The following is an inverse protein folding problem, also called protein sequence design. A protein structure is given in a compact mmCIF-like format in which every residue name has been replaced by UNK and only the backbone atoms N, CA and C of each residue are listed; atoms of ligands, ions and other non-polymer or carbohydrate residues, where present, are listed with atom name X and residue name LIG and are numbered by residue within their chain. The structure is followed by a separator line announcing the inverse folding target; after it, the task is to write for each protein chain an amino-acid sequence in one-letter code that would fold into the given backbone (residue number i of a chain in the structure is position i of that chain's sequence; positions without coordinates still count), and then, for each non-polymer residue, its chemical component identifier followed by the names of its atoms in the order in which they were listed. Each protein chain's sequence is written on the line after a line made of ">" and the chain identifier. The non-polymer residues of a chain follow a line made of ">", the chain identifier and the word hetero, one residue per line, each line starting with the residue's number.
data_IF_320469327448
#
_entry.id   IF_320469327448
#
_cell.length_a   1.000
_cell.length_b   1.000
_cell.length_c   1.000
_cell.angle_alpha   90.00
_cell.angle_beta   90.00
_cell.angle_gamma   90.00
#
_symmetry.space_group_name_H-M   'P 1'
#
loop_
_entity.id
_entity.type
_entity.pdbx_description
1 polymer ?
#
# COMPACT_ATOMS: atom_id res chain seq x y z
N UNK A 1 -5.52 -50.91 -19.15
CA UNK A 1 -5.52 -51.26 -20.92
C UNK A 1 -5.57 -49.91 -21.99
N UNK A 2 -4.99 -49.78 -22.74
CA UNK A 2 -4.92 -49.37 -23.54
C UNK A 2 -4.72 -47.12 -23.73
N UNK A 3 -3.66 -46.80 -23.66
CA UNK A 3 -3.69 -45.27 -24.38
C UNK A 3 -4.48 -45.27 -26.32
N UNK A 4 -4.74 -44.08 -25.86
CA UNK A 4 -5.14 -43.43 -27.78
C UNK A 4 -5.12 -42.25 -27.44
N UNK A 5 -3.88 -41.71 -27.76
CA UNK A 5 -3.36 -40.10 -28.79
C UNK A 5 -4.09 -40.04 -29.94
N UNK A 6 -4.33 -39.24 -30.53
CA UNK A 6 -3.77 -38.29 -31.61
C UNK A 6 -3.47 -36.78 -31.35
N UNK A 7 -2.27 -36.80 -31.25
CA UNK A 7 -1.48 -35.74 -32.83
C UNK A 7 -2.38 -35.39 -33.50
N UNK A 8 -2.18 -33.91 -34.07
CA UNK A 8 -1.23 -33.07 -33.98
C UNK A 8 -2.02 -32.40 -35.08
N UNK A 9 -1.54 -30.76 -34.94
CA UNK A 9 -2.27 -29.36 -35.70
C UNK A 9 -2.15 -28.20 -35.61
N UNK A 10 -0.65 -27.95 -35.76
CA UNK A 10 -0.33 -26.21 -35.81
C UNK A 10 -1.05 -25.54 -36.75
N UNK A 11 -1.44 -24.54 -36.36
CA UNK A 11 -1.68 -22.97 -37.38
C UNK A 11 -1.71 -21.92 -36.66
N UNK A 12 -0.71 -21.00 -37.00
CA UNK A 12 -0.42 -19.71 -36.94
C UNK A 12 -1.44 -18.93 -37.40
N UNK A 13 -1.82 -17.15 -36.45
CA UNK A 13 -2.46 -16.24 -37.87
C UNK A 13 -2.71 -15.83 -36.39
N UNK A 14 -2.87 -14.20 -35.82
CA UNK A 14 -2.45 -12.95 -36.47
C UNK A 14 -3.24 -12.51 -36.14
N UNK A 15 -2.17 -11.14 -35.23
CA UNK A 15 -2.91 -9.77 -34.87
C UNK A 15 -4.42 -9.29 -35.09
N UNK A 16 -4.82 -8.52 -33.43
CA UNK A 16 -5.25 -7.40 -33.49
C UNK A 16 -5.68 -7.03 -32.50
N UNK A 17 -4.72 -5.69 -32.23
CA UNK A 17 -4.74 -5.08 -30.60
C UNK A 17 -5.83 -3.55 -31.30
N UNK A 18 -6.75 -3.69 -30.36
CA UNK A 18 -7.63 -2.42 -30.05
C UNK A 18 -7.68 -2.06 -28.77
N UNK A 19 -7.32 -1.13 -28.30
CA UNK A 19 -7.98 -0.47 -27.10
C UNK A 19 -9.22 0.28 -27.25
N UNK A 20 -9.71 0.43 -25.81
CA UNK A 20 -10.86 0.65 -25.56
C UNK A 20 -11.30 1.41 -24.24
N UNK A 21 -11.39 2.91 -24.19
CA UNK A 21 -11.36 3.55 -22.96
C UNK A 21 -12.76 3.38 -21.83
N UNK A 22 -12.50 3.54 -20.60
CA UNK A 22 -13.56 3.20 -19.79
C UNK A 22 -14.71 3.93 -19.98
N UNK A 23 -16.13 3.54 -19.64
CA UNK A 23 -17.25 4.82 -18.74
C UNK A 23 -17.86 4.11 -18.14
N UNK A 24 -17.41 4.40 -16.95
CA UNK A 24 -18.46 3.96 -15.80
C UNK A 24 -19.83 5.08 -15.66
N UNK A 25 -20.93 4.09 -15.48
CA UNK A 25 -22.05 5.11 -15.13
C UNK A 25 -22.73 4.17 -14.11
N UNK A 26 -22.59 4.93 -13.13
CA UNK A 26 -23.74 4.82 -11.89
C UNK A 26 -25.25 4.77 -12.16
N UNK A 27 -26.36 3.91 -11.78
CA UNK A 27 -27.66 4.46 -11.48
C UNK A 27 -28.36 3.98 -10.80
N UNK A 28 -28.76 5.06 -9.60
CA UNK A 28 -29.57 5.17 -8.90
C UNK A 28 -30.78 5.14 -9.26
N UNK A 29 -32.07 4.44 -8.95
CA UNK A 29 -33.55 4.85 -9.58
C UNK A 29 -34.39 5.91 -8.74
N UNK A 30 -34.97 6.25 -9.49
CA UNK A 30 -36.06 7.58 -8.97
C UNK A 30 -37.80 6.79 -8.49
N UNK A 31 -37.81 6.97 -7.88
CA UNK A 31 -38.96 7.40 -7.12
C UNK A 31 -40.32 7.91 -8.20
N UNK A 32 -41.38 7.23 -8.42
CA UNK A 32 -42.54 7.96 -9.02
C UNK A 32 -43.67 7.28 -8.61
N UNK A 33 -44.46 8.41 -8.06
CA UNK A 33 -45.79 7.96 -7.32
C UNK A 33 -46.58 8.73 -8.97
N UNK A 34 -47.85 7.88 -8.84
CA UNK A 34 -48.92 8.44 -9.90
C UNK A 34 -50.02 9.24 -8.79
N UNK A 35 -50.24 10.34 -9.95
CA UNK A 35 -51.64 11.17 -9.01
C UNK A 35 -53.27 10.49 -10.05
N UNK A 36 -53.79 11.62 -8.78
CA UNK A 36 -55.11 11.05 -9.08
C UNK A 36 -55.76 11.11 -10.88
N UNK A 37 -57.21 10.29 -10.61
CA UNK A 37 -58.18 11.10 -11.44
C UNK A 37 -59.13 9.92 -11.67
N UNK A 38 -60.50 10.45 -11.22
CA UNK A 38 -61.58 10.20 -11.66
C UNK A 38 -62.56 9.03 -11.52
N UNK A 39 -64.22 9.57 -10.99
CA UNK A 39 -65.14 8.58 -10.57
C UNK A 39 -66.22 8.31 -12.08
N UNK A 40 -67.04 7.67 -12.15
CA UNK A 40 -68.23 8.46 -12.46
C UNK A 40 -69.05 7.43 -11.35
N UNK A 41 -70.42 7.91 -11.03
CA UNK A 41 -71.78 7.93 -10.85
C UNK A 41 -72.57 6.30 -11.31
N UNK A 42 -73.17 5.59 -10.31
CA UNK A 42 -74.48 5.34 -10.71
C UNK A 42 -74.92 4.50 -9.18
N UNK A 43 -76.06 4.67 -8.95
CA UNK A 43 -77.42 3.73 -8.17
C UNK A 43 -78.05 3.56 -8.53
N UNK A 44 -79.08 2.40 -8.34
CA UNK A 44 -79.49 2.85 -6.68
C UNK A 44 -80.01 1.48 -6.13
N UNK A 45 -80.53 1.66 -5.26
CA UNK A 45 -81.77 0.69 -4.50
C UNK A 45 -80.94 0.13 -3.32
N UNK A 46 -82.26 0.24 -2.05
CA UNK A 46 -81.70 -0.46 -0.82
C UNK A 46 -83.28 -1.60 -1.10
N UNK A 47 -83.55 -2.39 0.05
CA UNK A 47 -84.11 -2.62 1.25
C UNK A 47 -83.75 -3.26 2.57
N UNK A 48 -84.10 -2.89 3.68
CA UNK A 48 -84.48 -3.39 4.44
C UNK A 48 -84.15 -4.68 4.80
N UNK A 49 -83.17 -5.05 6.14
CA UNK A 49 -83.60 -5.87 6.91
C UNK A 49 -82.22 -6.06 8.23
N UNK A 50 -82.05 -5.33 9.27
CA UNK A 50 -80.84 -5.13 10.36
C UNK A 50 -81.41 -6.10 11.25
N UNK A 51 -80.60 -7.40 11.73
CA UNK A 51 -80.36 -7.87 12.56
C UNK A 51 -80.02 -7.67 13.78
N UNK A 52 -80.63 -7.79 15.12
CA UNK A 52 -80.29 -6.80 16.23
C UNK A 52 -79.12 -7.18 16.87
N UNK A 53 -78.09 -6.69 17.52
CA UNK A 53 -77.26 -7.14 18.10
C UNK A 53 -77.07 -7.93 18.87
N UNK A 54 -75.33 -8.91 18.83
CA UNK A 54 -75.71 -9.99 19.87
C UNK A 54 -75.61 -10.09 21.18
N UNK A 55 -76.15 -10.50 22.35
CA UNK A 55 -76.37 -10.33 23.62
C UNK A 55 -74.77 -9.63 23.83
N UNK A 56 -74.55 -8.81 24.97
CA UNK A 56 -73.20 -8.36 25.77
C UNK A 56 -72.55 -9.67 26.80
N UNK A 57 -71.11 -10.11 26.31
CA UNK A 57 -71.07 -11.35 26.99
C UNK A 57 -70.36 -11.08 28.31
N UNK A 58 -70.72 -11.91 29.64
CA UNK A 58 -70.31 -11.66 30.67
C UNK A 58 -69.20 -10.95 31.27
N UNK A 59 -69.24 -10.16 32.52
CA UNK A 59 -67.30 -9.75 32.81
C UNK A 59 -66.91 -11.08 33.72
N UNK A 60 -65.62 -10.91 33.14
CA UNK A 60 -64.99 -12.21 33.79
C UNK A 60 -65.28 -11.93 35.31
N UNK A 61 -65.44 -13.51 36.04
CA UNK A 61 -65.62 -13.52 37.43
C UNK A 61 -64.27 -12.83 38.08
N UNK A 62 -64.42 -12.38 39.21
CA UNK A 62 -63.61 -11.74 39.93
C UNK A 62 -61.97 -13.44 40.15
N UNK A 63 -61.33 -13.07 39.65
CA UNK A 63 -60.50 -14.31 39.53
C UNK A 63 -59.68 -13.60 40.86
N UNK A 64 -59.66 -14.77 42.09
CA UNK A 64 -59.18 -14.69 43.10
C UNK A 64 -57.55 -14.60 43.52
N UNK A 65 -57.51 -13.43 44.07
CA UNK A 65 -56.37 -12.98 44.19
C UNK A 65 -55.77 -14.37 45.11
N UNK A 66 -54.51 -14.91 44.21
CA UNK A 66 -53.95 -16.07 45.25
C UNK A 66 -52.16 -15.23 45.33
N UNK A 67 -52.85 -14.66 46.08
CA UNK A 67 -51.28 -13.97 47.40
C UNK A 67 -51.22 -15.35 48.22
N UNK A 68 -49.98 -15.72 47.39
CA UNK A 68 -48.84 -16.61 48.54
C UNK A 68 -48.01 -16.48 47.34
N UNK A 69 -46.57 -15.71 47.83
CA UNK A 69 -45.06 -16.17 47.54
C UNK A 69 -45.15 -17.57 47.01
N UNK A 70 -44.78 -18.33 46.01
CA UNK A 70 -44.31 -19.12 45.56
C UNK A 70 -42.55 -18.84 45.66
N UNK A 71 -42.19 -19.32 46.13
CA UNK A 71 -40.55 -19.11 46.40
C UNK A 71 -40.26 -19.78 45.32
N UNK A 72 -39.99 -18.65 44.01
CA UNK A 72 -39.61 -19.90 42.90
C UNK A 72 -38.09 -20.50 43.18
N UNK A 73 -38.36 -21.49 42.98
CA UNK A 73 -37.20 -22.89 42.96
C UNK A 73 -36.01 -22.08 42.04
N UNK A 74 -36.25 -21.35 40.84
CA UNK A 74 -35.34 -20.09 39.94
C UNK A 74 -34.57 -19.47 39.96
N UNK A 75 -34.74 -19.39 41.31
CA UNK A 75 -33.89 -17.96 41.45
C UNK A 75 -33.69 -17.54 43.49
N UNK A 76 -32.11 -17.90 44.14
CA UNK A 76 -32.21 -17.36 44.86
C UNK A 76 -31.13 -15.72 45.01
N UNK A 77 -32.17 -14.64 45.49
CA UNK A 77 -31.27 -13.39 45.52
C UNK A 77 -30.02 -13.80 46.89
N UNK A 78 -28.76 -13.51 46.41
CA UNK A 78 -27.96 -13.39 47.32
C UNK A 78 -27.45 -12.10 46.80
N UNK A 79 -27.24 -11.68 48.03
CA UNK A 79 -26.14 -9.95 48.66
C UNK A 79 -25.52 -10.05 50.00
N UNK A 80 -24.42 -10.17 50.02
CA UNK A 80 -23.33 -10.45 50.90
C UNK A 80 -23.59 -9.69 51.87
N UNK A 81 -23.99 -10.07 53.22
CA UNK A 81 -24.16 -8.48 54.57
C UNK A 81 -23.53 -7.56 54.55
N UNK A 82 -24.08 -5.67 54.20
CA UNK A 82 -23.22 -5.19 54.10
C UNK A 82 -23.48 -4.42 52.95
N UNK A 83 -23.74 -5.12 51.91
CA UNK A 83 -24.10 -4.95 50.28
C UNK A 83 -25.69 -4.02 50.22
N UNK A 84 -25.13 -3.18 48.94
CA UNK A 84 -26.15 -2.79 48.64
C UNK A 84 -26.96 -2.86 47.53
N UNK A 85 -28.18 -3.92 47.44
CA UNK A 85 -29.20 -4.46 45.96
C UNK A 85 -29.04 -3.18 45.09
N UNK A 86 -28.32 -3.80 43.16
CA UNK A 86 -27.97 -3.24 42.72
C UNK A 86 -29.43 -2.66 41.72
N UNK A 87 -29.68 -1.45 41.20
CA UNK A 87 -30.94 -0.59 40.90
C UNK A 87 -30.88 -1.92 39.63
N UNK A 88 -32.36 -2.44 39.48
CA UNK A 88 -32.11 -3.27 38.51
C UNK A 88 -33.76 -2.57 37.76
N UNK A 89 -33.35 -2.40 36.11
CA UNK A 89 -34.73 -2.06 35.45
C UNK A 89 -34.87 -3.23 34.51
N UNK A 90 -36.21 -3.43 34.27
CA UNK A 90 -36.30 -4.64 33.21
C UNK A 90 -37.53 -4.31 32.40
N UNK A 91 -37.39 -4.69 30.73
CA UNK A 91 -38.43 -4.41 30.05
C UNK A 91 -37.89 -6.31 29.17
N UNK A 92 -39.47 -6.70 29.28
CA UNK A 92 -39.80 -7.67 28.37
C UNK A 92 -41.33 -7.38 27.48
N UNK A 93 -40.82 -8.07 25.79
CA UNK A 93 -42.26 -7.64 25.21
C UNK A 93 -43.46 -8.42 25.75
N UNK A 94 -44.92 -7.70 25.59
CA UNK A 94 -46.35 -8.46 26.38
C UNK A 94 -46.51 -9.41 24.99
N UNK A 95 -46.28 -9.48 23.82
CA UNK A 95 -46.66 -9.73 22.81
C UNK A 95 -45.33 -10.81 21.94
N UNK A 96 -45.92 -11.37 21.77
CA UNK A 96 -44.49 -12.47 20.83
C UNK A 96 -45.25 -13.71 19.84
N UNK A 97 -44.44 -14.03 18.79
CA UNK A 97 -44.81 -15.12 17.94
C UNK A 97 -44.14 -16.47 18.49
N UNK A 98 -44.69 -17.36 18.58
CA UNK A 98 -43.59 -18.85 18.29
C UNK A 98 -42.63 -19.00 17.79
N UNK A 99 -41.45 -19.44 18.29
CA UNK A 99 -40.33 -19.72 17.74
C UNK A 99 -39.39 -18.73 17.77
N UNK A 100 -39.92 -17.38 18.05
CA UNK A 100 -39.36 -16.12 17.43
C UNK A 100 -38.31 -15.63 18.67
N UNK A 101 -37.37 -14.78 18.65
CA UNK A 101 -36.46 -14.44 19.93
C UNK A 101 -37.37 -13.14 20.30
N UNK A 102 -37.60 -13.38 22.04
CA UNK A 102 -37.85 -12.15 22.42
C UNK A 102 -37.35 -11.63 23.61
N UNK A 103 -36.85 -10.64 23.42
CA UNK A 103 -35.86 -10.05 24.39
C UNK A 103 -36.44 -9.11 25.81
N UNK A 104 -35.45 -10.38 26.60
CA UNK A 104 -35.17 -9.51 28.15
C UNK A 104 -34.51 -8.09 28.09
N UNK A 105 -34.79 -7.16 28.04
CA UNK A 105 -33.69 -6.14 27.69
C UNK A 105 -33.75 -5.92 29.79
N UNK A 106 -32.24 -5.90 30.28
CA UNK A 106 -31.91 -5.96 31.42
C UNK A 106 -31.36 -4.18 31.47
N UNK A 107 -31.36 -3.57 32.24
CA UNK A 107 -30.55 -2.84 32.92
C UNK A 107 -30.16 -2.23 34.11
N UNK A 108 -28.95 -2.81 34.95
CA UNK A 108 -28.49 -2.77 36.32
C UNK A 108 -27.42 -1.78 36.39
N UNK A 109 -27.61 -0.88 37.01
CA UNK A 109 -27.02 0.27 37.66
C UNK A 109 -26.05 -0.33 38.90
N UNK A 110 -24.81 0.11 38.59
CA UNK A 110 -23.64 -0.47 39.51
C UNK A 110 -22.31 0.03 40.07
N UNK A 111 -22.04 0.18 40.75
CA UNK A 111 -21.01 0.81 40.94
C UNK A 111 -19.10 0.71 40.29
N UNK A 112 -18.64 1.69 40.39
CA UNK A 112 -17.08 1.67 39.72
C UNK A 112 -16.40 0.25 39.81
N UNK A 113 -15.86 -0.38 38.80
CA UNK A 113 -15.48 -1.63 39.22
C UNK A 113 -16.02 -2.97 39.33
N UNK A 114 -17.47 -2.74 39.40
CA UNK A 114 -18.53 -4.16 39.20
C UNK A 114 -18.82 -4.12 37.54
N UNK A 115 -18.83 -5.64 37.21
CA UNK A 115 -19.16 -5.80 35.83
C UNK A 115 -20.00 -6.92 35.84
N UNK A 116 -20.86 -6.94 35.08
CA UNK A 116 -22.39 -7.50 35.06
C UNK A 116 -21.90 -8.55 33.75
N UNK A 117 -22.07 -10.22 34.22
CA UNK A 117 -21.68 -10.85 33.66
C UNK A 117 -23.25 -11.33 32.48
N UNK A 118 -22.89 -11.04 31.32
CA UNK A 118 -24.17 -11.35 30.37
C UNK A 118 -24.28 -13.10 30.73
N UNK A 119 -23.21 -13.95 30.74
CA UNK A 119 -23.80 -15.43 30.70
C UNK A 119 -23.80 -15.87 32.54
N UNK A 120 -23.81 -15.05 33.49
CA UNK A 120 -23.66 -15.55 34.81
C UNK A 120 -24.53 -16.63 35.54
N UNK A 121 -25.70 -16.45 34.76
CA UNK A 121 -26.29 -17.92 34.87
C UNK A 121 -26.80 -18.94 34.49
N UNK A 122 -25.31 -19.03 33.25
CA UNK A 122 -25.00 -20.10 32.41
C UNK A 122 -23.63 -20.52 32.80
N UNK A 123 -22.75 -19.99 33.72
CA UNK A 123 -21.67 -20.38 34.57
C UNK A 123 -22.17 -21.18 36.20
N UNK A 124 -23.78 -21.58 36.45
CA UNK A 124 -24.11 -23.10 36.34
C UNK A 124 -24.51 -23.54 35.05
N UNK A 125 -23.87 -24.15 34.61
CA UNK A 125 -24.00 -25.09 33.59
C UNK A 125 -25.21 -26.05 33.27
N UNK A 126 -26.08 -26.40 34.36
CA UNK A 126 -26.90 -27.15 34.58
C UNK A 126 -28.05 -26.23 35.40
N UNK A 127 -28.19 -25.04 35.78
CA UNK A 127 -28.90 -24.13 36.91
C UNK A 127 -30.57 -24.68 36.92
N UNK A 128 -30.76 -24.93 38.06
CA UNK A 128 -32.46 -25.21 38.21
C UNK A 128 -33.29 -23.92 37.47
N UNK A 129 -32.59 -23.07 37.73
CA UNK A 129 -33.21 -21.54 36.93
C UNK A 129 -33.52 -22.09 35.03
N UNK A 130 -32.59 -22.57 34.69
CA UNK A 130 -32.17 -22.89 33.14
C UNK A 130 -33.26 -23.86 32.27
N UNK A 131 -33.56 -24.98 33.83
CA UNK A 131 -34.42 -26.34 34.03
C UNK A 131 -35.53 -25.76 34.17
N UNK A 132 -36.31 -24.22 35.12
CA UNK A 132 -37.06 -23.92 35.40
C UNK A 132 -37.95 -22.69 33.65
N UNK A 133 -36.49 -21.88 33.29
CA UNK A 133 -37.17 -21.74 32.37
C UNK A 133 -37.88 -22.61 31.32
N UNK A 134 -37.40 -23.41 30.95
CA UNK A 134 -37.45 -24.83 29.78
C UNK A 134 -38.62 -25.08 30.10
N UNK A 135 -38.92 -25.64 31.29
CA UNK A 135 -40.19 -25.79 31.64
C UNK A 135 -41.38 -24.91 31.83
N UNK A 136 -40.80 -24.04 31.92
CA UNK A 136 -41.87 -22.24 31.54
C UNK A 136 -42.17 -22.42 30.03
N UNK A 137 -41.43 -23.31 29.08
CA UNK A 137 -41.65 -23.20 27.74
C UNK A 137 -41.20 -22.17 27.54
N UNK A 138 -39.49 -21.74 27.63
CA UNK A 138 -38.68 -20.86 27.27
C UNK A 138 -37.20 -21.70 26.80
N UNK A 139 -36.77 -20.94 25.44
CA UNK A 139 -35.55 -21.75 25.35
C UNK A 139 -33.97 -20.71 25.09
N UNK A 140 -33.43 -20.95 25.90
CA UNK A 140 -32.10 -19.27 25.05
C UNK A 140 -31.66 -20.66 24.07
N UNK A 141 -31.09 -19.29 23.39
CA UNK A 141 -30.31 -19.74 22.04
C UNK A 141 -28.74 -19.84 22.61
N UNK A 142 -28.18 -20.79 22.13
CA UNK A 142 -26.41 -20.76 22.20
C UNK A 142 -26.04 -19.70 21.61
N UNK A 143 -24.64 -19.33 23.08
CA UNK A 143 -23.92 -17.95 22.50
C UNK A 143 -23.32 -18.29 21.31
N UNK A 144 -22.56 -19.49 21.06
CA UNK A 144 -21.45 -19.95 20.46
C UNK A 144 -21.86 -19.23 18.35
N UNK A 145 -23.01 -19.35 18.11
CA UNK A 145 -24.08 -19.32 17.18
C UNK A 145 -23.97 -17.16 16.99
N UNK A 146 -23.52 -16.62 17.96
CA UNK A 146 -23.87 -15.30 17.70
C UNK A 146 -25.23 -15.03 18.17
N UNK A 147 -26.06 -15.36 18.43
CA UNK A 147 -27.41 -15.63 19.12
C UNK A 147 -27.65 -15.25 20.43
N UNK A 148 -26.38 -15.25 21.49
CA UNK A 148 -26.30 -15.46 22.91
C UNK A 148 -26.76 -13.99 23.33
N UNK A 149 -26.63 -13.80 24.65
CA UNK A 149 -26.90 -12.94 25.15
C UNK A 149 -26.15 -11.95 25.40
N UNK A 150 -26.04 -10.30 24.68
CA UNK A 150 -25.25 -9.15 24.49
C UNK A 150 -25.60 -8.18 25.98
N UNK A 151 -24.24 -7.88 25.88
CA UNK A 151 -24.08 -6.63 27.38
C UNK A 151 -23.25 -5.10 26.64
N UNK A 152 -23.64 -4.19 26.88
CA UNK A 152 -23.20 -2.80 26.78
C UNK A 152 -23.16 -1.92 27.83
N UNK A 153 -22.04 -1.51 28.13
CA UNK A 153 -21.64 -1.14 29.70
C UNK A 153 -21.21 0.42 29.28
N UNK A 154 -21.94 1.49 29.61
CA UNK A 154 -21.97 2.96 29.49
C UNK A 154 -21.42 3.25 30.72
N UNK A 155 -20.14 3.88 31.11
CA UNK A 155 -19.91 5.13 32.08
C UNK A 155 -20.91 6.29 32.04
N UNK A 156 -20.93 6.29 33.79
CA UNK A 156 -21.67 7.57 34.11
C UNK A 156 -20.95 7.82 35.84
N UNK A 157 -21.51 9.23 35.76
CA UNK A 157 -20.78 9.88 36.98
C UNK A 157 -20.73 9.34 38.37
N UNK A 158 -21.87 8.59 38.91
CA UNK A 158 -21.91 7.42 40.15
C UNK A 158 -21.05 6.27 40.02
N UNK A 159 -20.99 5.66 38.72
CA UNK A 159 -20.77 4.16 38.60
C UNK A 159 -20.42 4.10 36.99
N UNK A 160 -21.32 2.83 36.46
CA UNK A 160 -21.57 2.68 35.26
C UNK A 160 -22.74 1.81 35.43
N UNK A 161 -23.91 2.02 33.63
CA UNK A 161 -24.69 1.00 33.91
C UNK A 161 -24.65 0.29 32.84
N UNK A 162 -24.98 -0.94 32.81
CA UNK A 162 -24.74 -1.91 31.83
C UNK A 162 -26.17 -2.70 31.47
N UNK A 163 -26.57 -2.44 30.22
CA UNK A 163 -27.68 -3.20 29.38
C UNK A 163 -27.14 -4.73 28.86
N UNK A 164 -28.09 -5.27 29.47
CA UNK A 164 -27.95 -6.51 29.06
C UNK A 164 -29.33 -6.97 28.05
N UNK A 165 -29.16 -7.79 27.01
CA UNK A 165 -30.31 -8.63 26.25
C UNK A 165 -30.47 -9.56 26.01
N UNK A 166 -31.16 -10.26 26.75
CA UNK A 166 -31.25 -11.43 26.61
C UNK A 166 -32.42 -12.37 25.95
N UNK A 167 -31.84 -12.77 24.71
CA UNK A 167 -32.87 -13.80 23.76
C UNK A 167 -33.97 -15.15 24.63
N UNK A 168 -34.68 -14.49 24.63
CA UNK A 168 -35.52 -15.64 25.13
C UNK A 168 -36.56 -16.11 23.92
N UNK A 169 -36.92 -18.01 23.18
CA UNK A 169 -37.68 -18.76 22.28
C UNK A 169 -38.86 -19.07 22.73
N UNK A 170 -39.78 -17.89 23.15
CA UNK A 170 -40.73 -18.94 23.75
C UNK A 170 -41.56 -20.10 22.62
N UNK A 171 -41.84 -21.24 23.52
CA UNK A 171 -42.38 -22.29 22.74
C UNK A 171 -43.29 -22.98 23.60
N UNK A 172 -44.56 -22.45 22.94
CA UNK A 172 -45.78 -23.35 23.85
C UNK A 172 -45.70 -24.55 23.62
N UNK A 173 -46.43 -25.30 24.40
CA UNK A 173 -46.64 -27.22 24.01
C UNK A 173 -48.00 -27.01 23.30
N UNK A 174 -48.65 -25.98 23.29
CA UNK A 174 -50.11 -26.52 22.46
C UNK A 174 -50.37 -25.17 21.58
N UNK A 175 -50.44 -25.44 20.14
CA UNK A 175 -50.63 -24.48 19.12
C UNK A 175 -51.53 -23.06 19.76
N UNK A 176 -51.35 -22.30 18.92
CA UNK A 176 -52.16 -21.27 18.57
C UNK A 176 -52.05 -20.19 20.16
N UNK A 177 -52.82 -19.19 20.71
CA UNK A 177 -52.35 -18.38 21.15
C UNK A 177 -52.29 -19.07 22.91
N UNK A 178 -51.01 -18.98 23.36
CA UNK A 178 -50.88 -19.58 24.70
C UNK A 178 -50.41 -18.01 25.52
N UNK A 179 -50.73 -17.84 26.84
CA UNK A 179 -49.75 -17.06 27.72
C UNK A 179 -48.88 -17.64 28.28
N UNK A 180 -47.96 -17.71 28.42
CA UNK A 180 -46.42 -18.05 28.64
C UNK A 180 -46.18 -16.75 29.61
N UNK A 181 -45.38 -17.53 30.96
CA UNK A 181 -44.58 -16.40 32.10
C UNK A 181 -43.29 -17.10 32.30
N UNK A 182 -42.63 -15.91 31.90
CA UNK A 182 -41.02 -16.13 32.02
C UNK A 182 -41.02 -16.18 33.53
N UNK A 183 -40.26 -17.26 34.17
CA UNK A 183 -39.63 -16.72 35.67
C UNK A 183 -38.55 -16.04 36.02
N UNK A 184 -38.38 -15.38 37.39
CA UNK A 184 -37.13 -14.61 37.77
C UNK A 184 -35.95 -15.31 37.19
N UNK A 185 -34.73 -14.45 36.48
CA UNK A 185 -34.07 -14.74 36.13
C UNK A 185 -32.66 -14.62 36.55
N UNK A 186 -31.99 -15.42 37.27
CA UNK A 186 -31.01 -14.74 37.85
C UNK A 186 -29.82 -13.71 37.13
N UNK A 187 -29.13 -12.75 37.75
CA UNK A 187 -28.14 -11.67 37.36
C UNK A 187 -27.04 -12.00 37.94
N UNK A 188 -25.95 -12.09 37.42
CA UNK A 188 -24.99 -12.19 38.60
C UNK A 188 -24.40 -10.44 38.06
N UNK A 189 -23.58 -10.17 38.66
CA UNK A 189 -23.10 -9.01 39.08
C UNK A 189 -21.74 -9.27 39.85
N UNK A 190 -20.60 -9.35 39.43
CA UNK A 190 -19.10 -9.23 40.18
C UNK A 190 -18.48 -7.81 40.54
N UNK A 191 -18.50 -7.86 41.56
CA UNK A 191 -17.92 -6.65 42.67
C UNK A 191 -16.58 -6.78 42.45
N UNK A 192 -16.26 -5.59 43.03
CA UNK A 192 -14.48 -4.97 42.83
C UNK A 192 -13.99 -5.95 43.31
N UNK A 193 -14.38 -6.45 45.18
CA UNK A 193 -14.24 -7.64 45.75
C UNK A 193 -14.04 -8.62 45.23
N UNK A 194 -14.24 -8.99 43.82
CA UNK A 194 -14.02 -10.61 43.48
C UNK A 194 -15.09 -11.27 43.91
N UNK A 195 -16.58 -10.54 44.87
CA UNK A 195 -17.66 -11.06 45.42
C UNK A 195 -18.59 -11.66 44.08
N UNK A 196 -19.18 -12.07 44.09
CA UNK A 196 -20.86 -12.17 43.50
C UNK A 196 -21.56 -12.12 43.95
N UNK A 197 -22.55 -10.94 43.19
CA UNK A 197 -23.87 -10.84 44.02
C UNK A 197 -25.01 -11.25 43.00
N UNK A 198 -26.00 -11.93 42.97
CA UNK A 198 -27.11 -12.41 42.07
C UNK A 198 -28.36 -11.92 42.42
N UNK A 199 -28.95 -10.95 41.83
CA UNK A 199 -30.25 -10.44 41.81
C UNK A 199 -30.91 -11.03 40.95
N UNK A 200 -32.19 -11.04 40.78
CA UNK A 200 -33.28 -11.76 40.77
C UNK A 200 -33.82 -10.85 39.57
N UNK A 201 -34.60 -10.87 38.38
CA UNK A 201 -35.45 -9.75 37.79
C UNK A 201 -37.05 -10.71 38.36
N UNK A 202 -37.72 -9.97 37.89
CA UNK A 202 -39.60 -10.10 38.04
C UNK A 202 -39.74 -11.10 37.39
N UNK A 203 -40.90 -11.88 37.49
CA UNK A 203 -41.51 -12.74 36.39
C UNK A 203 -42.15 -11.75 35.42
N UNK A 204 -42.04 -12.07 34.34
CA UNK A 204 -42.75 -11.29 32.96
C UNK A 204 -43.80 -12.34 32.46
N UNK A 205 -44.30 -11.86 31.74
CA UNK A 205 -45.49 -12.45 30.82
C UNK A 205 -45.67 -12.15 29.40
N UNK A 206 -45.89 -13.25 28.61
CA UNK A 206 -46.17 -13.09 26.96
C UNK A 206 -46.96 -13.66 26.66
N UNK A 207 -47.97 -12.69 25.40
CA UNK A 207 -49.07 -13.43 24.71
C UNK A 207 -48.36 -13.99 23.67
N UNK A 208 -48.21 -15.13 23.63
CA UNK A 208 -47.55 -15.96 22.19
C UNK A 208 -48.15 -16.47 21.11
N UNK A 209 -48.57 -15.87 20.27
CA UNK A 209 -49.43 -16.30 19.25
C UNK A 209 -48.32 -17.24 18.13
N UNK A 210 -49.25 -18.17 17.42
CA UNK A 210 -48.20 -19.02 16.48
C UNK A 210 -48.59 -18.39 15.32
N UNK A 211 -47.17 -18.42 14.57
CA UNK A 211 -47.41 -17.48 13.20
C UNK A 211 -48.63 -18.84 12.22
N UNK A 212 -48.61 -19.80 12.32
CA UNK A 212 -49.65 -20.81 11.57
C UNK A 212 -51.23 -20.70 12.57
N UNK A 213 -51.51 -20.02 13.63
CA UNK A 213 -52.49 -20.25 14.02
C UNK A 213 -53.95 -19.65 13.53
N UNK A 214 -53.48 -18.95 11.82
CA UNK A 214 -54.55 -18.57 11.00
C UNK A 214 -54.92 -19.69 9.62
N UNK A 215 -53.71 -20.93 9.60
CA UNK A 215 -54.20 -21.75 8.72
C UNK A 215 -55.09 -23.02 9.49
N UNK A 216 -55.94 -23.37 8.46
CA UNK A 216 -56.89 -24.26 9.10
C UNK A 216 -56.16 -25.74 9.15
N UNK A 217 -55.06 -26.25 8.48
CA UNK A 217 -54.56 -27.34 7.84
C UNK A 217 -53.11 -26.49 7.91
N UNK A 218 -52.42 -26.49 8.70
CA UNK A 218 -50.75 -26.41 8.20
C UNK A 218 -50.09 -27.33 7.83
N UNK A 219 -49.32 -27.03 6.52
CA UNK A 219 -48.76 -28.12 6.00
C UNK A 219 -47.01 -27.69 6.32
N UNK A 220 -46.11 -28.79 6.53
CA UNK A 220 -45.28 -28.74 6.87
C UNK A 220 -44.40 -28.59 5.33
N UNK A 221 -43.88 -27.27 5.25
CA UNK A 221 -43.04 -26.42 4.06
C UNK A 221 -41.92 -27.51 3.48
N UNK A 222 -42.05 -27.96 2.53
CA UNK A 222 -40.63 -28.85 2.19
C UNK A 222 -39.28 -27.57 2.43
N UNK A 223 -38.24 -28.10 3.09
CA UNK A 223 -37.15 -27.37 2.81
C UNK A 223 -36.80 -26.54 1.73
N UNK A 224 -36.71 -25.68 1.43
CA UNK A 224 -35.86 -24.48 0.47
C UNK A 224 -35.37 -25.17 -0.62
N UNK A 225 -35.11 -25.39 -2.05
CA UNK A 225 -34.20 -26.50 -2.72
C UNK A 225 -32.84 -24.98 -2.19
N UNK A 226 -31.80 -26.49 -2.40
CA UNK A 226 -30.24 -25.74 -2.07
C UNK A 226 -29.41 -24.47 -3.01
N UNK A 227 -29.27 -23.42 -1.86
CA UNK A 227 -29.07 -22.49 -2.89
C UNK A 227 -27.83 -22.86 -3.34
N UNK A 228 -27.52 -22.46 -5.03
CA UNK A 228 -26.01 -22.77 -5.45
C UNK A 228 -24.96 -21.83 -4.76
N UNK A 229 -24.15 -22.80 -3.81
CA UNK A 229 -22.82 -22.42 -3.32
C UNK A 229 -21.67 -21.94 -3.72
N UNK A 230 -22.02 -20.79 -3.98
CA UNK A 230 -20.30 -20.03 -5.00
C UNK A 230 -19.62 -20.27 -4.79
N UNK A 231 -18.36 -21.72 -4.87
CA UNK A 231 -17.33 -21.53 -4.51
C UNK A 231 -16.72 -20.62 -4.52
N UNK A 232 -16.40 -19.65 -3.60
CA UNK A 232 -14.54 -18.52 -4.53
C UNK A 232 -13.49 -19.44 -4.31
N UNK A 233 -13.30 -19.37 -5.70
CA UNK A 233 -11.99 -20.14 -6.33
C UNK A 233 -10.22 -19.62 -5.55
N UNK A 234 -10.60 -19.30 -4.57
CA UNK A 234 -9.51 -18.62 -3.52
C UNK A 234 -7.76 -18.55 -4.71
N UNK A 235 -7.65 -19.68 -4.56
CA UNK A 235 -6.53 -20.66 -5.19
C UNK A 235 -6.43 -19.33 -6.62
N UNK A 236 -7.15 -19.83 -7.27
CA UNK A 236 -7.05 -19.20 -8.93
C UNK A 236 -7.49 -17.51 -9.14
N UNK A 237 -7.86 -17.00 -8.08
CA UNK A 237 -7.81 -15.62 -7.57
C UNK A 237 -6.59 -14.90 -7.43
N UNK A 238 -5.41 -15.80 -6.60
CA UNK A 238 -4.51 -15.81 -5.75
C UNK A 238 -3.21 -15.66 -6.78
N UNK A 239 -3.73 -17.14 -7.89
CA UNK A 239 -2.86 -17.52 -9.07
C UNK A 239 -2.75 -16.47 -10.27
N UNK A 240 -3.87 -15.92 -10.27
CA UNK A 240 -3.75 -14.63 -11.55
C UNK A 240 -3.79 -13.49 -10.71
N UNK A 241 -3.59 -13.01 -10.07
CA UNK A 241 -3.20 -11.51 -9.44
C UNK A 241 -1.59 -11.67 -9.61
N UNK A 242 -0.90 -13.04 -8.87
CA UNK A 242 0.09 -13.08 -9.22
C UNK A 242 0.86 -13.11 -10.29
N UNK A 243 0.17 -13.55 -11.46
CA UNK A 243 0.95 -13.55 -12.70
C UNK A 243 0.43 -11.97 -13.06
N UNK A 244 -0.28 -11.26 -12.91
CA UNK A 244 -0.37 -10.45 -13.45
C UNK A 244 0.38 -9.17 -12.66
N UNK A 245 0.94 -9.38 -11.39
CA UNK A 245 1.62 -8.69 -10.44
C UNK A 245 3.08 -9.02 -11.34
N UNK A 246 3.44 -10.40 -11.51
CA UNK A 246 4.39 -11.01 -12.18
C UNK A 246 5.04 -10.17 -13.76
N UNK A 247 3.70 -9.75 -14.72
CA UNK A 247 4.14 -9.22 -15.80
C UNK A 247 4.71 -7.99 -15.70
N UNK A 248 3.62 -7.20 -14.62
CA UNK A 248 3.90 -5.91 -14.50
C UNK A 248 5.22 -5.84 -14.23
N UNK A 249 5.83 -6.02 -13.26
CA UNK A 249 7.31 -6.29 -12.86
C UNK A 249 8.22 -6.48 -14.15
N UNK A 250 7.79 -7.59 -14.46
CA UNK A 250 8.60 -7.61 -15.84
C UNK A 250 8.66 -7.06 -16.98
N UNK A 251 8.00 -6.10 -16.89
CA UNK A 251 7.79 -5.52 -17.96
C UNK A 251 8.34 -3.81 -17.06
N UNK A 252 8.25 -3.65 -16.08
CA UNK A 252 9.17 -2.34 -15.76
C UNK A 252 10.29 -3.13 -15.41
N UNK A 253 11.23 -3.95 -14.59
CA UNK A 253 12.25 -4.72 -15.08
C UNK A 253 12.90 -4.12 -16.28
N UNK A 254 12.28 -4.67 -18.00
CA UNK A 254 12.81 -4.94 -18.75
C UNK A 254 12.81 -3.44 -19.62
N UNK A 255 11.88 -2.33 -18.87
CA UNK A 255 11.66 -1.23 -19.58
C UNK A 255 13.34 -0.40 -18.28
N UNK A 256 13.34 -0.67 -17.37
CA UNK A 256 14.72 0.31 -16.38
C UNK A 256 16.05 -0.69 -16.95
N UNK A 257 16.11 -1.91 -17.01
CA UNK A 257 17.19 -2.61 -17.87
C UNK A 257 17.24 -1.82 -19.39
N UNK A 258 16.55 -1.80 -20.28
CA UNK A 258 16.82 -1.11 -21.40
C UNK A 258 17.24 0.50 -20.98
N UNK A 259 16.20 0.85 -20.47
CA UNK A 259 16.73 2.36 -19.89
C UNK A 259 17.95 2.58 -19.48
N UNK A 260 18.52 1.38 -19.05
CA UNK A 260 20.33 1.74 -18.40
C UNK A 260 21.61 1.15 -19.29
N UNK A 261 21.11 0.74 -20.28
CA UNK A 261 21.66 -0.11 -21.37
C UNK A 261 22.01 1.02 -22.50
N UNK A 262 20.64 2.10 -22.26
CA UNK A 262 20.93 2.72 -23.50
C UNK A 262 21.02 3.94 -23.41
N UNK A 263 21.86 4.29 -21.56
CA UNK A 263 22.49 5.38 -21.20
C UNK A 263 23.72 5.51 -22.54
N UNK A 264 23.83 7.22 -22.54
CA UNK A 264 24.96 6.70 -23.80
C UNK A 264 25.90 7.32 -22.51
N UNK A 265 27.15 6.34 -22.99
CA UNK A 265 28.10 6.29 -22.40
C UNK A 265 29.08 7.31 -22.43
N UNK A 266 29.51 8.27 -22.35
CA UNK A 266 30.67 9.24 -22.43
C UNK A 266 31.73 8.86 -22.70
N UNK A 267 31.85 9.35 -23.88
CA UNK A 267 33.07 8.76 -24.70
C UNK A 267 34.09 9.55 -23.98
N UNK A 268 35.41 8.59 -23.26
CA UNK A 268 36.73 9.32 -22.76
C UNK A 268 37.09 10.44 -24.21
N UNK A 269 37.13 11.41 -23.66
CA UNK A 269 37.82 12.83 -24.93
C UNK A 269 39.22 11.96 -25.56
N UNK A 270 39.24 12.71 -26.21
CA UNK A 270 41.13 12.08 -26.90
C UNK A 270 41.69 12.89 -26.15
N UNK A 271 42.83 12.44 -26.18
CA UNK A 271 44.58 13.04 -25.34
C UNK A 271 44.10 14.31 -26.16
N UNK A 272 44.53 15.30 -25.05
CA UNK A 272 44.88 16.70 -25.47
C UNK A 272 45.86 17.15 -26.40
N UNK A 273 45.74 17.30 -27.76
CA UNK A 273 46.62 17.44 -28.45
C UNK A 273 47.70 18.80 -27.95
N UNK A 274 49.16 18.51 -28.45
CA UNK A 274 50.03 19.59 -28.24
C UNK A 274 49.80 20.67 -28.56
N UNK A 275 50.16 21.66 -27.29
CA UNK A 275 49.73 23.24 -27.99
C UNK A 275 50.40 23.81 -29.19
N UNK A 276 51.20 23.73 -29.63
CA UNK A 276 51.91 23.92 -30.82
C UNK A 276 51.45 23.08 -32.01
N UNK A 277 51.06 21.75 -31.68
CA UNK A 277 50.05 21.35 -33.48
C UNK A 277 49.29 21.93 -33.43
N UNK A 278 47.78 21.94 -31.65
CA UNK A 278 46.57 22.89 -32.55
C UNK A 278 46.93 23.86 -32.63
N UNK A 279 47.67 24.92 -32.32
CA UNK A 279 47.77 26.14 -33.03
C UNK A 279 48.54 26.43 -34.53
N UNK A 280 49.41 25.27 -34.89
CA UNK A 280 49.99 25.52 -36.75
C UNK A 280 48.30 25.13 -37.29
N UNK A 281 47.62 24.02 -36.75
CA UNK A 281 46.21 23.56 -37.45
C UNK A 281 45.64 24.40 -37.55
N UNK A 282 45.67 25.18 -36.37
CA UNK A 282 44.44 26.46 -36.43
C UNK A 282 44.92 27.96 -37.67
N UNK A 283 46.35 28.03 -37.12
CA UNK A 283 46.76 29.33 -38.17
C UNK A 283 46.69 28.42 -40.09
N UNK A 284 46.76 27.06 -39.91
CA UNK A 284 46.92 26.69 -41.57
C UNK A 284 45.34 26.53 -41.93
N UNK A 285 44.19 26.24 -40.79
CA UNK A 285 42.83 26.54 -41.46
C UNK A 285 42.58 27.94 -41.31
N UNK A 286 43.07 28.86 -41.05
CA UNK A 286 42.76 30.65 -41.41
C UNK A 286 43.52 30.55 -42.68
N UNK A 287 44.68 30.30 -43.10
CA UNK A 287 45.31 30.60 -44.28
C UNK A 287 44.42 29.98 -45.39
N UNK A 288 43.74 28.51 -45.19
CA UNK A 288 42.63 28.27 -46.55
C UNK A 288 40.94 29.03 -46.12
N UNK A 289 40.73 29.90 -44.97
CA UNK A 289 39.66 30.12 -45.21
C UNK A 289 39.48 31.17 -46.15
N UNK A 290 37.96 31.47 -46.49
CA UNK A 290 37.59 32.01 -47.56
C UNK A 290 37.38 34.06 -47.26
N UNK A 291 38.04 34.05 -45.22
CA UNK A 291 38.16 35.39 -44.93
C UNK A 291 38.51 36.80 -45.92
N UNK A 292 39.60 36.11 -46.23
CA UNK A 292 40.51 37.27 -47.39
C UNK A 292 39.60 37.77 -48.16
N UNK A 293 39.26 36.61 -49.53
CA UNK A 293 38.94 36.49 -50.35
C UNK A 293 37.03 37.27 -50.25
N UNK A 294 36.87 37.46 -49.33
CA UNK A 294 35.32 38.26 -48.57
C UNK A 294 35.96 39.49 -48.13
N UNK A 295 36.58 40.07 -47.69
CA UNK A 295 37.03 41.44 -47.24
C UNK A 295 37.04 41.62 -45.75
N UNK A 296 36.87 39.86 -45.58
CA UNK A 296 36.73 40.34 -43.55
C UNK A 296 38.26 40.48 -42.95
N UNK A 297 39.11 41.55 -43.25
CA UNK A 297 40.33 41.43 -43.25
C UNK A 297 40.78 41.66 -41.74
N UNK A 298 39.71 42.16 -40.95
CA UNK A 298 39.62 42.55 -39.68
C UNK A 298 39.47 40.92 -38.52
N UNK A 299 38.51 40.49 -39.11
CA UNK A 299 37.89 39.17 -38.51
C UNK A 299 39.07 38.18 -38.80
N UNK A 300 39.66 37.74 -39.93
CA UNK A 300 41.18 37.24 -40.18
C UNK A 300 42.03 37.22 -39.01
N UNK A 301 42.73 38.91 -39.10
CA UNK A 301 43.86 39.55 -38.22
C UNK A 301 43.18 38.88 -36.68
N UNK A 302 42.03 39.09 -36.29
CA UNK A 302 41.43 38.50 -34.67
C UNK A 302 41.69 37.66 -34.33
N UNK A 303 41.66 36.25 -35.66
CA UNK A 303 41.19 35.19 -35.39
C UNK A 303 43.10 34.02 -35.19
N UNK A 304 44.10 35.15 -36.09
CA UNK A 304 45.38 35.39 -35.71
C UNK A 304 46.07 35.23 -34.63
N UNK A 305 45.47 36.50 -33.82
CA UNK A 305 45.54 36.96 -33.03
C UNK A 305 45.52 36.33 -31.99
N UNK A 306 44.26 35.63 -31.90
CA UNK A 306 43.63 34.53 -30.77
C UNK A 306 44.61 33.30 -30.61
N UNK A 307 44.68 32.76 -31.93
CA UNK A 307 45.47 31.92 -32.35
C UNK A 307 46.52 31.76 -31.33
N UNK A 308 47.49 32.97 -31.89
CA UNK A 308 48.30 32.99 -31.16
C UNK A 308 49.11 33.37 -29.24
N UNK A 309 47.80 33.86 -29.03
CA UNK A 309 47.51 34.19 -28.05
C UNK A 309 47.25 32.81 -26.92
N UNK A 310 46.02 32.05 -27.17
CA UNK A 310 46.00 30.80 -26.29
C UNK A 310 46.88 29.68 -26.59
N UNK A 311 47.69 30.06 -27.62
CA UNK A 311 49.36 28.95 -28.05
C UNK A 311 50.02 29.22 -26.66
N UNK A 312 50.19 30.53 -26.81
CA UNK A 312 51.23 31.10 -25.80
C UNK A 312 50.74 30.66 -24.08
N UNK A 313 49.37 30.64 -24.21
CA UNK A 313 48.66 30.76 -22.47
C UNK A 313 49.07 29.10 -22.34
N UNK A 314 48.69 28.30 -23.25
CA UNK A 314 48.41 26.64 -22.94
C UNK A 314 50.13 26.38 -23.53
N UNK A 315 51.08 26.49 -23.79
CA UNK A 315 52.13 26.64 -23.55
C UNK A 315 53.00 26.62 -22.10
N UNK A 316 52.57 27.80 -21.78
CA UNK A 316 53.71 28.91 -20.30
C UNK A 316 52.80 28.53 -19.18
N UNK A 317 51.55 28.11 -19.46
CA UNK A 317 50.69 27.98 -18.58
C UNK A 317 49.36 29.42 -17.79
N UNK A 318 49.54 30.04 -18.41
CA UNK A 318 48.06 30.73 -18.43
C UNK A 318 47.03 30.95 -18.99
N UNK A 319 46.09 31.85 -18.76
CA UNK A 319 44.96 31.59 -19.86
C UNK A 319 45.54 32.74 -21.13
N UNK A 320 45.58 32.20 -22.47
CA UNK A 320 46.13 33.32 -23.26
C UNK A 320 45.17 34.31 -23.71
N UNK A 321 43.78 34.12 -23.71
CA UNK A 321 42.96 35.00 -24.03
C UNK A 321 42.16 36.17 -23.06
N UNK A 322 42.12 35.95 -21.98
CA UNK A 322 41.99 35.77 -20.74
C UNK A 322 43.15 37.19 -20.54
N UNK A 323 44.14 37.28 -20.76
CA UNK A 323 45.25 37.87 -20.40
C UNK A 323 45.55 38.69 -21.21
N UNK A 324 45.67 40.11 -20.51
CA UNK A 324 46.09 41.16 -21.56
C UNK A 324 47.75 41.50 -21.78
N UNK A 325 47.59 42.30 -22.85
CA UNK A 325 48.96 42.35 -24.07
C UNK A 325 50.14 42.36 -22.66
N UNK A 326 49.60 43.33 -22.11
CA UNK A 326 50.89 43.97 -20.98
C UNK A 326 51.08 42.59 -20.03
N UNK A 327 50.11 41.82 -19.08
CA UNK A 327 50.39 41.25 -18.31
C UNK A 327 51.05 39.88 -19.18
N UNK A 328 50.47 39.82 -20.32
CA UNK A 328 51.10 38.39 -21.12
C UNK A 328 52.47 38.52 -21.47
N UNK A 329 53.06 40.07 -21.59
CA UNK A 329 54.51 40.51 -21.66
C UNK A 329 55.71 40.31 -20.54
N UNK A 330 54.84 40.17 -19.54
CA UNK A 330 55.24 40.63 -18.16
C UNK A 330 55.63 39.01 -17.82
N UNK A 331 54.43 38.26 -18.23
CA UNK A 331 54.32 36.80 -18.29
C UNK A 331 55.40 36.22 -18.75
N UNK A 332 55.56 36.07 -20.02
CA UNK A 332 56.64 35.91 -20.72
C UNK A 332 58.50 36.31 -20.53
N UNK A 333 58.09 37.40 -19.66
CA UNK A 333 59.29 37.71 -19.59
C UNK A 333 60.14 37.33 -18.18
N UNK A 334 59.14 36.52 -17.25
CA UNK A 334 59.27 36.13 -16.28
C UNK A 334 59.76 34.38 -16.19
N UNK A 335 59.21 33.79 -17.47
CA UNK A 335 59.85 32.47 -17.87
C UNK A 335 60.99 32.22 -17.79
N UNK A 336 61.37 31.17 -17.34
CA UNK A 336 62.11 30.35 -17.12
C UNK A 336 62.65 29.23 -17.90
N UNK A 337 63.29 28.79 -19.01
CA UNK A 337 64.63 29.41 -19.50
C UNK A 337 63.65 30.77 -20.24
N UNK A 338 64.48 31.71 -20.78
CA UNK A 338 64.07 32.58 -21.08
C UNK A 338 63.56 32.35 -22.62
N UNK A 339 62.44 32.66 -22.70
CA UNK A 339 61.10 32.43 -24.12
C UNK A 339 62.37 32.74 -25.87
N UNK A 340 62.23 31.83 -26.39
CA UNK A 340 62.44 32.84 -27.71
C UNK A 340 62.07 33.69 -28.22
N UNK A 341 63.01 34.31 -29.26
CA UNK A 341 62.21 35.69 -29.66
C UNK A 341 61.28 36.33 -28.80
N UNK A 342 60.91 36.87 -27.62
CA UNK A 342 60.33 37.52 -26.97
C UNK A 342 60.23 39.07 -27.69
N UNK A 343 61.39 39.59 -28.09
CA UNK A 343 60.91 41.12 -28.49
C UNK A 343 60.06 41.11 -29.66
N UNK A 344 59.76 40.22 -30.63
CA UNK A 344 58.98 39.51 -31.89
C UNK A 344 57.98 39.64 -31.23
N UNK A 345 57.07 38.99 -30.35
CA UNK A 345 56.18 38.21 -29.87
C UNK A 345 55.81 39.76 -29.20
N UNK A 346 56.69 40.56 -28.52
CA UNK A 346 55.92 41.90 -28.05
C UNK A 346 55.63 42.94 -29.24
N UNK A 347 56.28 42.78 -29.85
CA UNK A 347 55.78 43.38 -31.11
C UNK A 347 55.12 43.42 -31.72
N UNK A 348 54.71 41.85 -31.96
CA UNK A 348 53.27 41.31 -32.64
C UNK A 348 52.04 41.84 -31.83
N UNK A 349 52.05 41.13 -30.64
CA UNK A 349 50.88 41.62 -29.36
C UNK A 349 50.51 43.16 -29.73
N UNK A 350 51.76 44.10 -29.84
CA UNK A 350 51.45 45.59 -29.85
C UNK A 350 50.45 45.90 -31.08
N UNK A 351 51.03 45.35 -32.08
CA UNK A 351 50.64 45.34 -33.73
C UNK A 351 48.96 44.99 -33.74
N UNK A 352 48.66 43.75 -33.02
CA UNK A 352 47.37 43.25 -32.74
C UNK A 352 46.53 44.43 -31.96
N UNK A 353 47.17 44.92 -30.57
CA UNK A 353 46.68 45.89 -29.92
C UNK A 353 46.47 47.33 -30.78
N UNK A 354 46.76 47.83 -31.91
CA UNK A 354 46.62 48.18 -32.35
C UNK A 354 45.68 48.22 -33.45
N UNK A 355 45.41 47.47 -34.03
CA UNK A 355 44.26 46.70 -34.65
C UNK A 355 42.49 46.81 -34.19
N UNK A 356 42.90 45.79 -32.79
CA UNK A 356 41.62 45.84 -32.03
C UNK A 356 41.48 47.27 -31.56
N UNK A 357 41.89 47.89 -30.71
CA UNK A 357 41.51 49.29 -30.07
C UNK A 357 41.68 49.80 -30.94
N UNK A 358 42.17 50.50 -31.90
CA UNK A 358 42.50 51.74 -32.57
C UNK A 358 41.59 51.79 -34.00
N UNK A 359 41.27 50.71 -34.15
CA UNK A 359 40.01 50.47 -35.22
C UNK A 359 40.80 50.67 -36.55
N UNK A 360 42.54 50.25 -36.34
CA UNK A 360 42.92 49.89 -37.76
C UNK A 360 42.36 48.82 -38.52
N UNK A 361 41.90 49.41 -39.92
CA UNK A 361 41.85 48.31 -40.86
C UNK A 361 43.02 47.79 -41.79
N UNK A 362 43.49 46.32 -40.81
CA UNK A 362 44.40 45.80 -41.64
C UNK A 362 43.94 45.75 -43.15
N UNK A 363 45.08 45.55 -44.40
CA UNK A 363 45.47 45.37 -45.40
C UNK A 363 45.17 44.03 -45.07
N UNK A 364 45.28 43.11 -46.67
CA UNK A 364 45.46 42.18 -46.83
C UNK A 364 46.73 41.50 -46.93
N UNK A 365 47.97 42.13 -47.26
CA UNK A 365 49.51 41.65 -47.13
C UNK A 365 49.79 42.37 -45.72
N UNK A 366 49.24 43.06 -44.64
CA UNK A 366 49.21 43.08 -43.22
C UNK A 366 48.68 41.96 -42.31
N UNK A 367 47.42 41.08 -42.96
CA UNK A 367 47.01 39.98 -42.51
C UNK A 367 48.18 39.07 -43.01
N UNK A 368 48.35 38.32 -44.24
CA UNK A 368 49.32 37.88 -44.44
C UNK A 368 50.78 37.76 -43.96
N UNK A 369 50.99 38.71 -43.40
CA UNK A 369 52.42 38.76 -42.59
C UNK A 369 51.72 39.00 -40.89
N UNK A 370 51.06 38.95 -40.46
CA UNK A 370 50.37 38.46 -38.99
C UNK A 370 50.36 37.15 -39.00
N UNK A 371 50.09 36.17 -40.29
CA UNK A 371 50.14 34.39 -40.11
C UNK A 371 51.38 33.87 -40.40
N UNK A 372 52.50 34.66 -41.09
CA UNK A 372 53.37 34.10 -41.06
C UNK A 372 54.45 34.78 -39.54
N UNK A 373 54.07 35.48 -38.91
CA UNK A 373 54.90 36.00 -37.76
C UNK A 373 54.38 35.10 -36.78
N UNK A 374 52.90 34.88 -37.22
CA UNK A 374 52.70 34.03 -35.84
C UNK A 374 52.54 32.63 -35.68
N UNK A 375 53.53 32.19 -36.92
CA UNK A 375 53.85 31.11 -37.06
C UNK A 375 55.26 30.47 -37.03
N UNK A 376 55.94 31.79 -37.35
CA UNK A 376 57.17 32.29 -36.45
C UNK A 376 57.29 31.97 -35.35
N UNK A 377 56.42 32.71 -34.36
CA UNK A 377 55.94 32.51 -32.81
C UNK A 377 56.12 31.18 -32.72
N UNK A 378 55.12 30.26 -33.35
CA UNK A 378 55.09 28.78 -33.10
C UNK A 378 56.40 27.88 -33.18
N UNK A 379 56.94 28.27 -34.23
CA UNK A 379 57.75 27.10 -34.52
C UNK A 379 59.27 27.49 -33.78
N UNK A 380 59.53 28.84 -33.86
CA UNK A 380 60.55 29.03 -32.77
C UNK A 380 60.78 29.46 -31.15
N UNK A 381 59.52 29.29 -31.13
CA UNK A 381 59.03 28.50 -29.49
C UNK A 381 59.13 27.26 -29.53
N UNK A 382 58.43 26.39 -30.19
CA UNK A 382 58.54 24.61 -30.02
C UNK A 382 59.61 23.78 -29.47
N UNK A 383 59.55 23.38 -28.13
CA UNK A 383 60.63 22.17 -27.88
C UNK A 383 61.43 21.89 -28.99
N UNK A 384 62.86 21.51 -29.06
CA UNK A 384 63.10 20.60 -29.94
C UNK A 384 62.79 19.18 -29.68
N UNK A 385 62.63 18.47 -30.37
CA UNK A 385 62.04 17.31 -30.07
C UNK A 385 63.24 16.99 -29.72
N UNK A 386 63.21 15.77 -28.36
CA UNK A 386 63.92 15.18 -27.40
C UNK A 386 63.84 14.15 -28.49
N UNK A 387 65.33 13.66 -28.68
CA UNK A 387 65.55 11.80 -29.41
C UNK A 387 65.61 11.45 -28.11
N UNK A 388 64.93 10.21 -28.12
CA UNK A 388 65.37 9.10 -27.09
C UNK A 388 66.03 8.08 -26.97
N UNK A 389 67.30 8.61 -26.08
CA UNK A 389 68.82 8.24 -27.02
C UNK A 389 69.61 8.46 -25.79
N UNK A 390 69.72 9.59 -25.23
CA UNK A 390 71.14 10.03 -24.79
C UNK A 390 70.80 10.85 -23.60
N UNK A 391 70.99 10.01 -22.23
CA UNK A 391 70.97 10.41 -20.89
C UNK A 391 70.69 9.59 -19.66
N UNK A 392 71.17 9.37 -19.18
CA UNK A 392 70.65 8.80 -17.82
C UNK A 392 70.44 6.87 -17.66
N UNK A 393 71.79 6.50 -17.88
CA UNK A 393 72.31 5.25 -16.87
C UNK A 393 73.00 5.56 -16.15
N UNK A 394 73.06 5.13 -15.06
CA UNK A 394 73.57 4.86 -13.69
C UNK A 394 73.60 5.05 -12.29
N UNK A 395 74.10 4.28 -11.30
CA UNK A 395 74.79 3.17 -11.24
C UNK A 395 73.56 2.20 -10.04
N UNK A 396 73.66 1.09 -10.18
CA UNK A 396 73.50 0.08 -9.22
C UNK A 396 73.91 -0.05 -7.64
N UNK A 397 73.28 -0.37 -6.77
CA UNK A 397 74.10 -0.77 -5.12
C UNK A 397 72.75 -1.76 -5.08
N UNK A 398 73.95 -2.54 -5.43
CA UNK A 398 73.74 -4.59 -4.13
C UNK A 398 73.91 -3.55 -3.07
N UNK A 399 73.17 -4.75 -1.61
CA UNK A 399 72.49 -5.86 -1.75
C UNK A 399 72.69 -5.81 -0.06
N UNK A 400 72.01 -6.63 -0.03
CA UNK A 400 72.20 -7.80 1.64
C UNK A 400 70.79 -8.16 2.08
N UNK A 401 69.65 -8.84 2.16
CA UNK A 401 71.06 -10.10 2.68
C UNK A 401 70.25 -10.83 4.18
N UNK A 402 69.27 -11.49 4.52
CA UNK A 402 69.03 -12.18 5.51
C UNK A 402 67.74 -12.98 5.40
N UNK A 403 67.76 -14.08 5.78
CA UNK A 403 67.14 -15.54 5.56
C UNK A 403 65.43 -15.97 6.93
N UNK A 404 64.78 -16.82 6.64
CA UNK A 404 64.09 -16.97 7.23
C UNK A 404 62.94 -18.56 6.16
N UNK A 405 62.71 -19.43 6.54
CA UNK A 405 62.36 -20.68 6.27
C UNK A 405 61.01 -20.93 6.68
N UNK A 406 60.20 -21.53 6.04
CA UNK A 406 59.19 -22.41 6.27
C UNK A 406 57.72 -21.98 5.74
N UNK A 407 57.47 -22.93 4.32
CA UNK A 407 56.86 -24.40 4.38
C UNK A 407 56.05 -25.02 5.03
N UNK A 408 54.65 -25.20 3.93
CA UNK A 408 53.59 -25.94 3.70
C UNK A 408 52.53 -25.56 2.62
N UNK A 409 52.20 -26.47 2.15
CA UNK A 409 51.50 -26.67 0.76
C UNK A 409 49.98 -26.83 0.90
N UNK A 410 49.31 -26.52 -0.51
CA UNK A 410 47.81 -26.20 -0.75
C UNK A 410 46.95 -27.26 -0.14
N UNK A 411 45.94 -27.55 0.24
CA UNK A 411 44.82 -28.18 -0.51
C UNK A 411 43.18 -28.07 -0.30
N UNK A 412 42.94 -28.50 -1.22
CA UNK A 412 41.61 -27.80 -2.31
C UNK A 412 40.15 -28.70 -1.59
N UNK A 413 39.18 -28.33 -1.40
CA UNK A 413 38.36 -29.11 -0.51
C UNK A 413 37.07 -29.06 -1.95
N UNK A 414 36.46 -30.12 -2.37
CA UNK A 414 35.46 -30.38 -2.65
C UNK A 414 35.12 -32.01 -2.14
N UNK A 415 33.01 -32.29 -2.70
CA UNK A 415 32.83 -32.89 -1.37
C UNK A 415 32.38 -34.27 -1.45
N UNK A 416 31.86 -35.34 -0.39
CA UNK A 416 31.68 -36.78 -0.30
C UNK A 416 30.26 -36.94 -0.67
N UNK A 417 30.86 -38.47 -1.58
CA UNK A 417 29.53 -39.38 -2.20
C UNK A 417 29.87 -40.41 -1.61
N UNK A 418 28.47 -41.07 -1.14
CA UNK A 418 27.96 -41.97 -0.43
C UNK A 418 28.82 -43.61 -0.55
N UNK A 419 28.62 -44.69 0.38
CA UNK A 419 29.68 -45.94 0.64
C UNK A 419 28.62 -46.46 1.02
N UNK A 420 27.67 -47.23 -0.01
CA UNK A 420 27.14 -49.24 -0.08
C UNK A 420 28.46 -49.51 0.67
N UNK A 421 28.34 -50.67 1.76
CA UNK A 421 28.66 -51.51 1.96
C UNK A 421 27.09 -52.76 2.43
N UNK A 422 27.35 -53.64 1.75
CA UNK A 422 26.64 -55.03 2.17
C UNK A 422 27.71 -55.83 2.89
N UNK A 423 26.85 -57.08 3.65
CA UNK A 423 26.96 -58.17 4.26
C UNK A 423 26.34 -58.39 5.99
N UNK A 424 25.75 -59.58 5.96
CA UNK A 424 25.31 -60.54 6.66
C UNK A 424 24.23 -60.32 7.85
N UNK A 425 22.91 -60.72 7.95
CA UNK A 425 22.57 -62.07 8.41
C UNK A 425 22.65 -62.62 9.71
N UNK A 426 21.09 -63.04 10.29
CA UNK A 426 20.57 -63.95 11.63
C UNK A 426 20.38 -63.12 12.71
N UNK A 427 18.77 -63.82 12.75
CA UNK A 427 18.48 -63.84 14.06
C UNK A 427 17.53 -62.96 14.59
N UNK A 428 16.52 -62.64 15.00
CA UNK A 428 15.59 -63.34 15.76
C UNK A 428 13.82 -63.06 15.52
#
# INVERSE_FOLDING_TARGET
>A
MIRVRPSAGATALGRAAALACAALACAAPALAQPAAGGAPSDAPAAPDDAPPPPPALPAPAPTKERGAESAWASCTEHVPPGATRPQLTETFPRNGFSGYAAHLEVTVAHGKGETVLPEGFKVQGDSDAARAIQQAGFVLPEADAGAGPTSTTTATDAGATTKLVIPFVPLPKEPGRSLLRLPPVPIAVSRASGELVTVCTRPHEIVVEDPIANERDPKVKPNPPPRPQREEWVLAKQLTAGVALGAALGVLLAWLIRRWLRRPRVAPAPPPKLPWIAALEELEALRRSSLLSEGRTDVYFDRVSDCVRKYLGARYGFDGLETTSDEMRALLARVRPPVPVLPQITRFLADCDLVKFARLQPSEADCLEAIERGEVIVHRTTPPAVRPGEGAAGPGGAGTGGAGTGGQAAARKQPPQARQGAAGEEAS
#
